data_IF_339325066379
#
_entry.id   IF_339325066379
#
_cell.length_a   1.000
_cell.length_b   1.000
_cell.length_c   1.000
_cell.angle_alpha   90.00
_cell.angle_beta   90.00
_cell.angle_gamma   90.00
#
_symmetry.space_group_name_H-M   'P 1'
#
loop_
_entity.id
_entity.type
_entity.pdbx_description
1 polymer ?
#
# COMPACT_ATOMS: atom_id res chain seq x y z
N UNK A 1 12.61 -7.35 -11.45
CA UNK A 1 12.90 -7.68 -9.83
C UNK A 1 13.44 -6.45 -9.38
N UNK A 2 12.23 -5.58 -8.53
CA UNK A 2 12.91 -4.20 -8.01
C UNK A 2 12.01 -4.46 -6.39
N UNK A 3 10.95 -5.47 -6.89
CA UNK A 3 10.58 -5.41 -5.19
C UNK A 3 11.15 -4.81 -3.71
N UNK A 4 12.21 -5.73 -3.48
CA UNK A 4 12.43 -4.76 -2.39
C UNK A 4 13.35 -3.87 -2.18
N UNK A 5 13.67 -2.78 -3.02
CA UNK A 5 13.71 -1.15 -3.31
C UNK A 5 12.59 -0.28 -3.04
N UNK A 6 11.74 -0.74 -3.87
CA UNK A 6 10.85 -0.51 -3.70
C UNK A 6 9.57 -0.23 -2.24
N UNK A 7 9.69 -1.17 -1.99
CA UNK A 7 9.46 -0.99 -0.10
C UNK A 7 10.10 -0.42 0.96
N UNK A 8 11.92 -0.40 0.67
CA UNK A 8 12.56 0.47 1.37
C UNK A 8 12.27 2.34 1.23
N UNK A 9 11.87 2.52 -0.08
CA UNK A 9 11.54 3.75 -0.59
C UNK A 9 10.33 4.41 -0.13
N UNK A 10 9.14 3.36 0.23
CA UNK A 10 8.17 3.53 0.68
C UNK A 10 8.60 4.05 2.30
N UNK A 11 9.18 2.95 2.60
CA UNK A 11 9.24 3.41 4.39
C UNK A 11 10.15 4.53 4.58
N UNK A 12 11.13 4.94 3.96
CA UNK A 12 11.75 5.91 3.79
C UNK A 12 10.96 7.46 3.71
N UNK A 13 9.73 7.49 2.54
CA UNK A 13 9.19 8.16 2.20
C UNK A 13 7.96 8.97 3.60
N UNK A 14 7.25 7.76 3.59
CA UNK A 14 6.60 7.60 4.76
C UNK A 14 6.97 8.21 6.08
N UNK A 15 7.85 7.67 6.62
CA UNK A 15 8.63 7.85 8.13
C UNK A 15 9.04 9.45 7.84
N UNK A 16 9.60 9.97 6.56
CA UNK A 16 10.14 11.21 6.94
C UNK A 16 9.21 12.71 6.44
N UNK A 17 7.72 11.86 5.83
CA UNK A 17 6.74 12.71 5.66
C UNK A 17 6.22 12.87 7.55
N UNK A 18 5.67 11.45 8.10
CA UNK A 18 5.38 11.86 9.17
C UNK A 18 6.31 12.67 10.34
N UNK A 19 7.18 12.52 9.81
CA UNK A 19 8.65 13.57 11.16
C UNK A 19 8.39 14.82 10.53
N UNK A 20 8.18 15.43 9.23
CA UNK A 20 7.35 16.38 8.64
C UNK A 20 6.62 17.16 9.24
N UNK A 21 5.68 15.92 9.11
CA UNK A 21 4.27 16.65 9.95
C UNK A 21 4.24 16.71 11.34
N UNK A 22 4.97 16.06 11.79
CA UNK A 22 5.19 15.93 13.55
C UNK A 22 5.47 16.78 14.06
N UNK A 23 6.45 18.24 13.06
CA UNK A 23 7.10 19.30 13.52
C UNK A 23 8.75 19.47 13.36
N UNK A 24 9.22 18.40 12.79
CA UNK A 24 10.69 17.99 12.85
C UNK A 24 10.79 17.89 14.90
N UNK A 25 10.73 16.93 15.52
CA UNK A 25 10.67 16.76 16.97
C UNK A 25 12.26 16.18 17.00
N UNK A 26 12.65 17.26 18.16
CA UNK A 26 14.46 16.40 18.02
C UNK A 26 14.66 14.90 18.76
N UNK A 27 15.48 14.87 17.29
CA UNK A 27 15.52 13.41 17.37
C UNK A 27 15.92 12.29 15.98
N UNK A 28 16.42 11.20 15.43
CA UNK A 28 16.57 10.43 14.56
C UNK A 28 15.74 10.30 13.60
N UNK A 29 13.75 10.41 14.11
CA UNK A 29 12.94 9.72 14.04
C UNK A 29 12.39 8.38 13.81
N UNK A 30 13.32 7.71 14.39
CA UNK A 30 12.78 6.35 14.52
C UNK A 30 11.77 5.19 15.07
N UNK A 31 11.24 6.53 16.12
CA UNK A 31 9.67 6.01 16.06
C UNK A 31 8.80 5.74 14.88
N UNK A 32 9.01 7.19 13.87
CA UNK A 32 8.34 7.43 12.52
C UNK A 32 8.79 6.10 11.48
N UNK A 33 9.68 6.34 11.65
CA UNK A 33 10.54 4.72 10.89
C UNK A 33 9.81 3.16 10.84
N UNK A 34 9.93 2.94 12.49
CA UNK A 34 9.04 1.70 12.55
C UNK A 34 7.52 1.64 12.52
N UNK A 35 7.24 2.96 12.95
CA UNK A 35 5.76 3.41 12.78
C UNK A 35 5.73 2.88 10.95
N UNK A 36 6.23 3.31 10.21
CA UNK A 36 6.09 3.59 8.84
C UNK A 36 6.48 1.89 8.13
N UNK A 37 7.57 1.78 8.72
CA UNK A 37 8.07 0.21 8.07
C UNK A 37 6.46 -1.20 8.74
N UNK A 38 6.04 -1.06 9.73
CA UNK A 38 4.57 -1.53 10.36
C UNK A 38 3.62 -1.60 9.56
N UNK A 39 2.95 -0.22 9.14
CA UNK A 39 2.11 0.42 8.23
C UNK A 39 2.12 -0.47 6.63
N UNK A 40 3.27 -0.30 5.90
CA UNK A 40 3.63 -0.72 4.50
C UNK A 40 3.70 -1.73 4.35
N UNK A 41 4.51 -2.85 5.86
CA UNK A 41 4.28 -4.36 6.13
C UNK A 41 2.94 -4.88 5.75
N UNK A 42 2.00 -4.12 6.76
CA UNK A 42 0.02 -4.84 6.52
C UNK A 42 -0.12 -4.39 5.16
N UNK A 43 -0.01 -3.31 4.81
CA UNK A 43 -0.73 -2.70 3.87
C UNK A 43 -0.28 -3.72 2.46
N UNK A 44 1.28 -4.12 2.22
CA UNK A 44 1.61 -4.92 1.19
C UNK A 44 1.48 -6.54 1.24
N UNK A 45 1.06 -6.83 2.49
CA UNK A 45 0.53 -7.74 2.40
C UNK A 45 -1.02 -8.08 1.93
N UNK A 46 -1.27 -6.97 2.22
CA UNK A 46 -2.92 -7.00 2.07
C UNK A 46 -3.44 -6.52 0.37
N UNK A 47 -2.36 -5.47 0.33
CA UNK A 47 -2.27 -5.75 -1.26
C UNK A 47 -1.41 -6.41 -2.53
N UNK A 48 -0.79 -7.66 -1.66
CA UNK A 48 -0.24 -9.10 -2.62
C UNK A 48 -1.03 -10.27 -2.36
N UNK A 49 -2.27 -10.01 -1.71
CA UNK A 49 -3.49 -11.03 -1.81
C UNK A 49 -4.38 -10.38 -2.90
N UNK A 50 -4.70 -9.01 -2.70
CA UNK A 50 -5.61 -8.48 -3.93
C UNK A 50 -5.49 -8.54 -5.17
N UNK A 51 -4.07 -8.70 -5.67
CA UNK A 51 -3.74 -8.28 -6.86
C UNK A 51 -3.43 -9.98 -7.57
N UNK A 52 -3.66 -11.24 -6.77
CA UNK A 52 -3.90 -12.08 -7.75
C UNK A 52 -5.08 -12.43 -7.41
N UNK A 53 -6.00 -12.15 -6.71
CA UNK A 53 -7.49 -12.38 -7.26
C UNK A 53 -8.56 -11.59 -8.39
N UNK A 54 -7.43 -10.18 -8.63
CA UNK A 54 -8.33 -9.11 -9.47
C UNK A 54 -8.00 -9.51 -11.01
N UNK A 55 -6.96 -10.53 -11.01
CA UNK A 55 -6.82 -11.28 -12.21
C UNK A 55 -7.04 -12.16 -12.76
N UNK A 56 -8.12 -12.90 -12.11
CA UNK A 56 -9.03 -13.97 -12.51
C UNK A 56 -10.62 -13.80 -12.71
N UNK A 57 -10.97 -12.44 -12.64
CA UNK A 57 -12.16 -11.67 -12.77
C UNK A 57 -12.40 -10.92 -13.73
N UNK A 58 -12.00 -11.78 -15.17
CA UNK A 58 -12.20 -10.38 -16.04
C UNK A 58 -12.39 -11.24 -17.44
N UNK A 59 -14.30 -11.59 -17.34
CA UNK A 59 -14.73 -11.80 -18.24
C UNK A 59 -14.56 -12.63 -19.16
N UNK A 60 -16.27 -13.05 -19.83
CA UNK A 60 -17.83 -13.01 -19.98
C UNK A 60 -18.65 -13.71 -19.88
N UNK A 61 -19.59 -13.22 -19.31
CA UNK A 61 -21.34 -14.21 -19.71
C UNK A 61 -21.80 -12.92 -20.18
N UNK A 62 -21.74 -13.18 -21.84
CA UNK A 62 -23.02 -12.55 -22.42
C UNK A 62 -23.99 -12.86 -21.97
N UNK A 63 -25.11 -12.49 -21.65
CA UNK A 63 -26.53 -12.35 -21.54
C UNK A 63 -27.15 -12.16 -19.99
N UNK A 64 -28.22 -10.77 -19.75
CA UNK A 64 -28.61 -9.89 -21.10
C UNK A 64 -28.89 -8.63 -19.76
N UNK A 65 -29.20 -7.29 -20.91
CA UNK A 65 -29.39 -5.70 -19.38
C UNK A 65 -30.56 -6.13 -19.32
N UNK A 66 -30.77 -6.06 -17.74
CA UNK A 66 -32.10 -6.27 -17.18
C UNK A 66 -32.75 -4.84 -17.76
N UNK A 67 -33.78 -5.08 -18.50
CA UNK A 67 -34.83 -3.87 -18.74
C UNK A 67 -35.86 -4.23 -17.52
N UNK A 68 -36.48 -2.73 -16.72
CA UNK A 68 -37.27 -3.03 -15.64
C UNK A 68 -38.92 -2.32 -16.09
N UNK A 69 -39.76 -2.97 -16.21
CA UNK A 69 -41.05 -2.83 -17.01
C UNK A 69 -41.71 -1.42 -15.91
#
# INVERSE_FOLDING_TARGET
MNSGAEHEQAIREAAYVAWEQAGKPDGDGAEFWLQAEKSLQQAEDRTRDRVEEASEESFPASDAPAWNP
#
